data_IF_944467046540
#
_entry.id   IF_944467046540
#
_cell.length_a   1.000
_cell.length_b   1.000
_cell.length_c   1.000
_cell.angle_alpha   90.00
_cell.angle_beta   90.00
_cell.angle_gamma   90.00
#
_symmetry.space_group_name_H-M   'P 1'
#
loop_
_entity.id
_entity.type
_entity.pdbx_description
1 polymer ?
#
# COMPACT_ATOMS: atom_id res chain seq x y z
N UNK A 1 -12.18 15.19 9.16
CA UNK A 1 -11.24 16.61 9.08
C UNK A 1 -11.86 17.85 8.51
N UNK A 2 -11.44 19.20 9.37
CA UNK A 2 -12.12 20.26 8.26
C UNK A 2 -11.04 20.40 7.07
N UNK A 3 -12.37 21.15 6.06
CA UNK A 3 -11.66 21.06 4.53
C UNK A 3 -10.77 22.22 5.12
N UNK A 4 -10.40 23.60 5.94
CA UNK A 4 -9.97 24.29 6.55
C UNK A 4 -8.58 24.41 6.99
N UNK A 5 -7.86 23.50 6.76
CA UNK A 5 -6.88 23.31 7.76
C UNK A 5 -5.48 22.55 6.78
N UNK A 6 -5.80 22.69 5.54
CA UNK A 6 -4.43 22.03 4.80
C UNK A 6 -3.35 23.30 5.22
N UNK A 7 -2.41 22.79 6.10
CA UNK A 7 -1.17 23.59 6.45
C UNK A 7 -0.14 23.38 5.07
N UNK A 8 -0.36 23.82 3.80
CA UNK A 8 1.13 24.52 3.20
C UNK A 8 2.42 23.86 4.10
N UNK A 9 2.64 22.26 3.48
CA UNK A 9 3.74 22.24 3.24
C UNK A 9 4.75 23.26 3.46
N UNK A 10 5.34 23.64 4.34
CA UNK A 10 6.52 24.32 4.04
C UNK A 10 7.52 23.34 2.87
N UNK A 11 9.32 24.31 2.33
CA UNK A 11 10.19 23.64 1.79
C UNK A 11 10.77 22.63 2.61
N UNK A 12 10.66 23.56 4.17
CA UNK A 12 11.65 22.71 4.82
C UNK A 12 10.47 21.03 5.37
N UNK A 13 9.80 21.32 5.73
CA UNK A 13 8.44 20.30 5.81
C UNK A 13 8.83 19.02 4.39
N UNK A 14 8.74 19.44 3.07
CA UNK A 14 8.83 18.78 2.30
C UNK A 14 10.20 17.90 2.27
N UNK A 15 11.67 18.30 2.59
CA UNK A 15 12.48 17.99 2.46
C UNK A 15 12.49 16.79 3.93
N UNK A 16 11.81 17.36 5.14
CA UNK A 16 12.31 16.36 5.79
C UNK A 16 11.39 14.68 5.66
N UNK A 17 10.38 14.76 5.33
CA UNK A 17 8.88 14.09 4.59
C UNK A 17 9.80 13.17 3.10
N UNK A 18 11.03 13.55 2.68
CA UNK A 18 11.53 13.04 1.56
C UNK A 18 12.46 12.17 1.96
N UNK A 19 13.44 13.29 3.16
CA UNK A 19 14.37 12.22 3.93
C UNK A 19 13.87 10.93 4.75
N UNK A 20 12.42 11.65 5.44
CA UNK A 20 11.96 10.31 5.72
C UNK A 20 11.60 9.14 5.44
N UNK A 21 11.32 9.79 3.92
CA UNK A 21 10.71 8.60 2.94
C UNK A 21 11.81 7.73 2.48
N UNK A 22 12.85 7.82 2.21
CA UNK A 22 14.17 7.09 2.14
C UNK A 22 14.65 6.44 3.10
N UNK A 23 14.07 6.34 3.97
CA UNK A 23 14.57 5.70 5.07
C UNK A 23 13.25 4.63 5.66
N UNK A 24 12.46 4.93 5.54
CA UNK A 24 11.40 4.57 5.31
C UNK A 24 11.22 3.10 4.40
N UNK A 25 11.63 3.34 2.95
CA UNK A 25 11.66 2.89 1.42
C UNK A 25 13.05 1.32 2.01
N UNK A 26 13.97 1.87 2.31
CA UNK A 26 15.05 1.28 3.12
C UNK A 26 14.41 0.11 3.98
N UNK A 27 13.95 0.47 5.03
CA UNK A 27 13.40 -0.01 6.30
C UNK A 27 12.81 -0.84 5.82
N UNK A 28 11.94 -0.81 5.46
CA UNK A 28 10.34 -1.47 4.67
C UNK A 28 11.17 -3.46 3.98
N UNK A 29 12.46 -2.98 3.53
CA UNK A 29 13.41 -4.20 2.83
C UNK A 29 13.55 -5.19 3.62
N UNK A 30 14.09 -5.01 4.96
CA UNK A 30 14.29 -5.83 6.06
C UNK A 30 13.75 -6.10 7.18
N UNK A 31 12.53 -5.30 7.44
CA UNK A 31 11.84 -5.63 9.22
C UNK A 31 10.87 -6.29 8.84
N UNK A 32 10.10 -7.30 9.51
CA UNK A 32 8.99 -7.99 9.76
C UNK A 32 8.04 -7.79 10.45
N UNK A 33 6.45 -7.94 10.72
CA UNK A 33 5.58 -8.53 11.75
C UNK A 33 4.87 -6.75 12.10
N UNK A 34 4.77 -6.49 13.10
CA UNK A 34 4.62 -5.44 13.67
C UNK A 34 5.39 -3.92 13.19
N UNK A 35 6.70 -4.00 13.10
CA UNK A 35 7.39 -2.99 12.38
C UNK A 35 7.08 -2.37 11.04
N UNK A 36 6.86 -3.72 10.46
CA UNK A 36 6.58 -4.15 8.64
C UNK A 36 5.20 -3.11 8.56
N UNK A 37 4.02 -3.81 9.40
CA UNK A 37 2.94 -3.04 9.57
C UNK A 37 3.08 -1.41 9.55
N UNK A 38 3.60 -1.17 10.62
CA UNK A 38 3.93 0.54 10.82
C UNK A 38 4.38 1.06 9.51
N UNK A 39 5.90 0.84 9.29
CA UNK A 39 6.52 1.53 7.86
C UNK A 39 5.62 1.30 6.82
N UNK A 40 5.06 0.14 6.92
CA UNK A 40 4.42 0.48 5.08
C UNK A 40 2.55 1.54 5.33
N UNK A 41 2.42 1.70 6.27
CA UNK A 41 1.26 2.30 7.06
C UNK A 41 1.88 3.74 7.09
N UNK A 42 2.69 4.70 7.49
CA UNK A 42 3.75 5.24 7.31
C UNK A 42 4.01 5.93 6.06
N UNK A 43 4.26 4.47 5.03
CA UNK A 43 4.59 5.07 3.94
C UNK A 43 3.27 5.21 3.22
N UNK A 44 2.41 4.47 2.75
CA UNK A 44 1.35 4.52 2.68
C UNK A 44 0.55 6.67 3.17
N UNK A 45 0.89 6.57 4.13
CA UNK A 45 0.74 8.50 4.63
C UNK A 45 1.32 9.27 3.99
N UNK A 46 2.78 9.08 3.56
CA UNK A 46 3.70 9.87 2.89
C UNK A 46 3.23 9.76 1.26
N UNK A 47 3.38 8.75 0.61
CA UNK A 47 2.39 8.76 -0.95
C UNK A 47 1.21 9.63 -0.80
N UNK A 48 0.33 9.36 0.14
CA UNK A 48 -0.73 10.73 -0.18
C UNK A 48 -0.32 11.83 -0.05
N UNK A 49 0.37 12.27 1.31
CA UNK A 49 0.82 13.48 1.26
C UNK A 49 1.95 14.16 0.36
N UNK A 50 2.39 13.59 -0.40
CA UNK A 50 4.27 14.22 -1.08
C UNK A 50 4.22 12.56 -2.57
N UNK A 51 2.61 13.17 -3.35
CA UNK A 51 2.53 12.05 -4.30
C UNK A 51 3.93 11.89 -4.59
N UNK A 52 4.18 12.95 -5.75
CA UNK A 52 5.44 13.07 -7.28
C UNK A 52 6.59 13.00 -6.16
N UNK A 53 7.02 13.73 -4.90
CA UNK A 53 8.38 12.86 -4.54
C UNK A 53 8.63 11.82 -4.33
N UNK A 54 7.03 10.78 -3.77
CA UNK A 54 7.27 9.72 -3.93
C UNK A 54 7.62 8.82 -4.99
N UNK A 55 6.88 9.25 -6.30
CA UNK A 55 7.08 8.76 -7.48
C UNK A 55 8.60 9.02 -7.49
N UNK A 56 9.02 10.26 -7.90
CA UNK A 56 10.48 10.14 -7.98
C UNK A 56 11.57 9.92 -7.29
N UNK A 57 11.44 8.78 -5.67
CA UNK A 57 12.13 8.49 -4.61
C UNK A 57 12.60 7.09 -5.02
N UNK A 58 10.93 6.43 -5.47
CA UNK A 58 11.51 5.36 -6.53
C UNK A 58 12.09 4.74 -7.53
N UNK A 59 11.70 5.56 -8.33
CA UNK A 59 11.93 5.41 -10.12
C UNK A 59 13.80 5.92 -9.81
N UNK A 60 13.95 6.78 -9.09
CA UNK A 60 14.79 7.68 -8.97
C UNK A 60 16.37 6.75 -8.31
N UNK A 61 15.56 6.27 -7.54
CA UNK A 61 16.53 4.94 -6.29
C UNK A 61 17.21 3.79 -7.10
N UNK A 62 16.00 2.94 -8.05
CA UNK A 62 15.91 2.03 -8.52
C UNK A 62 15.52 0.86 -7.85
N UNK A 63 14.59 1.52 -6.95
CA UNK A 63 14.23 0.30 -5.99
C UNK A 63 12.84 -0.10 -6.13
N UNK A 64 12.16 0.52 -7.30
CA UNK A 64 10.63 0.26 -7.64
C UNK A 64 10.71 -0.86 -7.59
N UNK A 65 10.93 -1.55 -8.64
CA UNK A 65 11.29 -3.30 -8.46
C UNK A 65 11.66 -4.21 -7.44
N UNK A 66 11.94 -3.65 -6.89
CA UNK A 66 12.72 -4.39 -5.64
C UNK A 66 11.59 -4.61 -4.54
N UNK A 67 11.16 -3.06 -3.93
CA UNK A 67 10.18 -2.16 -3.42
C UNK A 67 8.75 -3.26 -3.45
N UNK A 68 8.52 -3.23 -4.82
CA UNK A 68 7.08 -3.60 -5.32
C UNK A 68 7.32 -5.05 -5.18
N UNK A 69 8.10 -5.95 -5.24
CA UNK A 69 8.54 -7.51 -5.15
C UNK A 69 8.23 -7.30 -3.26
N UNK A 70 8.88 -6.85 -2.72
CA UNK A 70 8.41 -6.79 -1.13
C UNK A 70 7.29 -6.98 -0.64
N UNK A 71 6.51 -5.45 -1.14
CA UNK A 71 5.14 -5.76 -0.83
C UNK A 71 4.25 -7.19 -1.32
N UNK A 72 4.70 -7.82 -2.24
CA UNK A 72 3.90 -8.83 -2.62
C UNK A 72 4.24 -10.30 -1.88
N UNK A 73 5.62 -10.39 -1.82
CA UNK A 73 6.13 -11.25 -1.00
C UNK A 73 5.34 -11.32 0.74
N UNK A 74 5.47 -10.17 1.07
CA UNK A 74 4.90 -9.54 2.55
C UNK A 74 3.44 -10.04 2.24
N UNK A 75 3.11 -9.66 1.30
CA UNK A 75 1.57 -10.17 1.53
C UNK A 75 1.37 -11.55 1.40
N UNK A 76 1.95 -12.41 0.28
CA UNK A 76 2.10 -14.06 0.60
C UNK A 76 2.69 -14.65 1.65
N UNK A 77 3.82 -14.14 2.45
CA UNK A 77 3.75 -14.14 3.34
C UNK A 77 2.44 -14.19 4.82
N UNK A 78 1.81 -13.57 4.87
CA UNK A 78 0.64 -12.96 5.26
C UNK A 78 -0.85 -13.66 5.50
N UNK A 79 -0.43 -14.47 4.38
CA UNK A 79 -1.71 -15.40 4.03
C UNK A 79 -2.71 -15.49 5.13
N UNK A 80 -2.15 -16.18 6.19
CA UNK A 80 -3.20 -16.65 7.03
C UNK A 80 -3.07 -15.23 8.41
N UNK A 81 -3.78 -14.54 8.65
CA UNK A 81 -3.75 -13.67 9.62
C UNK A 81 -3.70 -13.75 10.29
N UNK A 82 -2.38 -13.81 11.50
CA UNK A 82 -1.77 -14.35 12.51
C UNK A 82 -2.46 -12.71 13.57
N UNK A 83 -2.76 -13.47 14.88
CA UNK A 83 -3.42 -12.71 15.71
C UNK A 83 -2.86 -11.26 16.56
N UNK A 84 -1.58 -10.81 15.98
CA UNK A 84 -0.93 -9.94 16.27
C UNK A 84 -0.12 -8.84 15.32
N UNK A 85 -0.48 -9.23 14.23
CA UNK A 85 0.22 -8.36 13.12
C UNK A 85 -1.46 -8.56 11.42
N UNK A 86 -2.73 -8.29 11.78
CA UNK A 86 -3.68 -8.79 11.38
C UNK A 86 -4.09 -7.58 10.07
N UNK A 87 -3.26 -6.02 10.47
CA UNK A 87 -3.07 -4.89 9.34
C UNK A 87 -2.08 -5.02 8.59
N UNK A 88 -1.01 -5.83 8.01
CA UNK A 88 -0.10 -5.76 7.11
C UNK A 88 -0.75 -6.31 5.94
N UNK A 89 -1.75 -7.25 5.96
CA UNK A 89 -2.34 -7.19 4.49
C UNK A 89 -2.69 -6.14 3.90
N UNK A 90 -3.86 -4.99 4.85
CA UNK A 90 -4.73 -3.77 4.63
C UNK A 90 -3.52 -2.85 4.36
N UNK A 91 -2.34 -2.39 5.04
CA UNK A 91 -1.66 -1.52 4.79
C UNK A 91 -1.13 -2.13 3.16
N UNK A 92 -0.21 -3.18 3.34
CA UNK A 92 -0.24 -3.48 1.88
C UNK A 92 -1.10 -3.30 0.71
N UNK A 93 -2.19 -3.44 0.94
CA UNK A 93 -3.09 -3.33 -0.13
C UNK A 93 -3.33 -1.45 -0.48
N UNK A 94 -3.63 -0.71 0.31
CA UNK A 94 -3.92 0.41 0.74
C UNK A 94 -2.52 1.10 -0.23
N UNK A 95 -1.30 0.43 0.14
CA UNK A 95 -0.39 1.34 -0.38
C UNK A 95 -0.17 1.25 -1.91
N UNK A 96 -0.61 -0.19 -2.32
CA UNK A 96 -0.40 -0.61 -3.51
C UNK A 96 -1.63 0.49 -4.59
N UNK A 97 -3.24 0.59 -4.07
CA UNK A 97 -3.66 1.21 -4.65
C UNK A 97 -3.04 2.68 -4.46
N UNK A 98 -2.99 3.42 -4.03
CA UNK A 98 -2.40 4.78 -3.66
C UNK A 98 -0.88 4.62 -4.92
N UNK A 99 -0.35 3.68 -4.83
CA UNK A 99 0.62 3.74 -6.02
C UNK A 99 0.38 3.44 -7.23
N UNK A 100 -1.17 2.66 -7.79
CA UNK A 100 -1.30 2.74 -8.90
C UNK A 100 -2.17 4.20 -9.21
N UNK A 101 -3.06 4.50 -8.37
CA UNK A 101 -3.69 5.85 -8.55
C UNK A 101 -2.44 6.78 -8.84
N UNK A 102 -1.35 6.87 -7.89
CA UNK A 102 -0.30 8.01 -8.08
C UNK A 102 0.03 7.59 -9.78
N UNK A 103 0.45 6.30 -10.14
CA UNK A 103 1.05 5.97 -11.43
C UNK A 103 0.58 4.88 -11.76
N UNK A 104 -0.06 4.80 -12.95
CA UNK A 104 -1.12 3.64 -13.67
C UNK A 104 0.10 2.50 -14.20
N UNK A 105 1.17 2.65 -14.47
CA UNK A 105 2.37 2.10 -14.90
C UNK A 105 2.30 0.89 -13.98
N UNK A 106 2.27 1.34 -12.60
CA UNK A 106 2.72 0.27 -11.11
C UNK A 106 1.42 -0.92 -11.54
N UNK A 107 0.26 -0.35 -12.17
CA UNK A 107 -0.37 -1.73 -12.31
C UNK A 107 -0.07 -2.92 -13.13
N UNK A 108 0.79 -2.52 -14.27
CA UNK A 108 1.51 -3.84 -15.24
C UNK A 108 2.53 -4.26 -14.42
N UNK A 109 3.54 -3.51 -13.56
CA UNK A 109 4.74 -4.47 -12.57
C UNK A 109 4.25 -5.22 -11.27
N UNK A 110 2.90 -4.31 -11.08
CA UNK A 110 2.04 -5.47 -10.11
C UNK A 110 1.61 -6.82 -11.00
N UNK A 111 0.96 -6.58 -11.73
CA UNK A 111 0.86 -7.80 -12.38
C UNK A 111 1.91 -8.91 -12.77
N UNK A 112 3.00 -8.17 -13.46
CA UNK A 112 4.28 -9.30 -14.11
C UNK A 112 4.25 -9.82 -12.21
N UNK A 113 4.19 -9.35 -11.46
CA UNK A 113 5.17 -9.41 -9.69
C UNK A 113 3.52 -10.53 -9.11
N UNK A 114 2.70 -11.16 -10.00
CA UNK A 114 1.66 -12.16 -9.33
C UNK A 114 0.84 -11.01 -8.27
N UNK A 115 0.48 -10.01 -8.00
CA UNK A 115 -0.32 -9.25 -7.18
C UNK A 115 -1.30 -9.58 -6.88
N UNK A 116 -2.43 -10.05 -8.03
CA UNK A 116 -3.53 -10.53 -8.81
C UNK A 116 -4.12 -11.64 -7.73
N UNK A 117 -2.99 -12.39 -8.46
CA UNK A 117 -3.05 -14.33 -7.23
C UNK A 117 -3.20 -14.00 -5.81
N UNK A 118 -2.03 -13.03 -5.16
CA UNK A 118 -1.79 -12.70 -4.28
C UNK A 118 -3.28 -12.12 -3.81
N UNK A 119 -3.76 -11.27 -3.97
CA UNK A 119 -5.08 -10.76 -3.58
C UNK A 119 -6.22 -11.55 -3.79
N UNK A 120 -6.24 -12.31 -4.82
CA UNK A 120 -7.67 -13.57 -4.54
C UNK A 120 -7.25 -14.65 -3.38
N UNK A 121 -6.11 -14.52 -2.93
CA UNK A 121 -6.08 -15.41 -1.84
C UNK A 121 -6.56 -14.86 -0.48
N UNK A 122 -6.16 -13.27 -0.38
CA UNK A 122 -6.81 -12.40 0.63
C UNK A 122 -7.91 -12.46 0.80
N UNK A 123 -8.89 -12.30 -0.93
CA UNK A 123 -10.33 -12.23 -1.02
C UNK A 123 -10.71 -13.77 -0.36
N UNK A 124 -10.23 -15.04 -0.38
CA UNK A 124 -10.68 -16.52 0.13
C UNK A 124 -10.31 -16.78 1.42
N UNK A 125 -9.19 -15.71 1.82
CA UNK A 125 -9.15 -15.60 3.65
C UNK A 125 -9.59 -14.82 4.53
N UNK A 126 -10.81 -14.16 4.52
CA UNK A 126 -10.98 -13.00 4.96
C UNK A 126 -10.89 -12.92 6.44
N UNK A 127 -10.17 -12.19 7.69
CA UNK A 127 -9.97 -12.06 8.74
C UNK A 127 -11.30 -10.56 9.43
N UNK A 128 -11.63 -10.45 10.34
CA UNK A 128 -12.61 -9.46 10.57
C UNK A 128 -11.84 -8.59 11.65
N UNK A 129 -10.48 -9.01 12.29
CA UNK A 129 -9.56 -8.29 12.84
C UNK A 129 -8.88 -7.35 11.92
N UNK A 130 -8.72 -7.61 10.45
CA UNK A 130 -8.44 -6.48 9.66
C UNK A 130 -9.50 -5.42 8.85
N UNK A 131 -10.39 -5.22 9.79
CA UNK A 131 -11.67 -4.57 9.61
C UNK A 131 -11.48 -3.56 10.92
N UNK A 132 -10.58 -3.39 11.57
CA UNK A 132 -10.36 -2.77 13.04
C UNK A 132 -9.47 -2.19 12.86
N UNK A 133 -9.24 -0.84 13.22
CA UNK A 133 -8.13 0.34 13.39
C UNK A 133 -7.81 0.20 14.86
N UNK A 134 -8.83 0.20 15.49
CA UNK A 134 -8.23 0.30 17.20
C UNK A 134 -8.92 -1.17 18.12
N UNK A 135 -8.36 -1.81 18.55
CA UNK A 135 -8.39 -2.90 19.48
C UNK A 135 -8.66 -2.22 21.37
N UNK A 136 -9.53 -3.03 21.84
CA UNK A 136 -9.43 -2.95 23.26
C UNK A 136 -9.03 -4.52 23.55
N UNK A 137 -7.75 -4.66 23.84
CA UNK A 137 -7.83 -6.57 23.94
C UNK A 137 -7.61 -6.78 22.56
N UNK A 138 -8.43 -8.54 22.47
CA UNK A 138 -8.84 -8.65 21.95
C UNK A 138 -10.22 -8.04 20.81
N UNK A 139 -10.83 -7.57 21.41
CA UNK A 139 -11.97 -7.05 20.75
C UNK A 139 -11.47 -5.80 20.14
N UNK A 140 -11.94 -5.63 18.81
CA UNK A 140 -12.40 -5.28 17.61
C UNK A 140 -12.90 -3.77 18.06
N UNK A 141 -12.73 -2.34 18.17
CA UNK A 141 -13.03 -1.05 18.94
C UNK A 141 -13.83 -0.77 17.58
N UNK A 142 -12.92 -0.04 17.05
CA UNK A 142 -12.97 1.43 16.04
C UNK A 142 -12.70 0.39 14.65
N UNK A 143 -14.02 0.61 13.75
CA UNK A 143 -13.82 0.08 12.32
C UNK A 143 -13.14 1.07 10.70
N UNK A 144 -12.75 0.58 10.25
CA UNK A 144 -12.17 1.08 9.50
C UNK A 144 -13.04 1.25 8.52
N UNK A 145 -13.64 2.54 7.42
CA UNK A 145 -14.67 2.88 6.70
C UNK A 145 -15.34 2.33 5.63
N UNK A 146 -13.35 2.08 5.59
CA UNK A 146 -13.70 1.10 4.06
C UNK A 146 -13.28 -0.21 4.70
N UNK A 147 -13.94 -1.12 4.60
CA UNK A 147 -13.58 -3.02 4.63
C UNK A 147 -12.28 -3.86 3.90
N UNK A 148 -11.80 -4.74 4.37
CA UNK A 148 -10.74 -5.15 3.11
C UNK A 148 -11.13 -5.58 2.39
N UNK A 149 -12.02 -6.63 1.90
CA UNK A 149 -12.25 -6.89 0.56
C UNK A 149 -12.69 -5.71 -0.04
N UNK A 150 -13.29 -4.77 0.32
CA UNK A 150 -13.52 -3.37 -0.93
C UNK A 150 -11.65 -2.88 -1.46
N UNK A 151 -11.06 -3.24 -0.57
CA UNK A 151 -9.66 -2.44 -1.19
C UNK A 151 -9.12 -3.33 -2.02
N UNK A 152 -9.34 -4.85 -1.76
CA UNK A 152 -8.91 -6.17 -2.56
C UNK A 152 -9.83 -5.79 -3.84
N UNK A 153 -11.15 -5.11 -4.32
CA UNK A 153 -11.91 -5.58 -5.46
C UNK A 153 -11.30 -3.88 -5.82
N UNK A 154 -11.16 -2.88 -5.67
CA UNK A 154 -10.13 -1.80 -5.81
C UNK A 154 -9.15 -2.38 -6.31
N UNK A 155 -8.10 -2.56 -5.77
CA UNK A 155 -6.74 -3.39 -6.63
C UNK A 155 -6.39 -3.95 -7.70
N UNK A 156 -8.00 -5.51 -7.25
CA UNK A 156 -8.03 -5.65 -9.08
C UNK A 156 -8.64 -4.67 -9.91
N UNK A 157 -9.60 -3.72 -9.34
CA UNK A 157 -10.14 -2.93 -10.86
C UNK A 157 -8.93 -2.43 -11.51
N UNK A 158 -8.17 -1.82 -10.52
CA UNK A 158 -6.84 -0.50 -10.84
C UNK A 158 -6.11 -1.47 -11.84
N UNK A 159 -5.91 -2.74 -11.67
CA UNK A 159 -4.76 -3.67 -12.29
C UNK A 159 -5.47 -4.35 -13.54
N UNK A 160 -6.87 -4.17 -13.66
CA UNK A 160 -7.76 -4.84 -14.55
C UNK A 160 -7.53 -3.83 -15.50
N UNK A 161 -7.92 -2.40 -15.70
CA UNK A 161 -8.28 -1.20 -16.28
C UNK A 161 -6.90 -1.10 -17.20
N UNK A 162 -5.53 -1.36 -17.18
CA UNK A 162 -4.48 -1.83 -18.11
C UNK A 162 -4.38 -2.88 -18.89
N UNK A 163 -5.16 -3.85 -18.69
CA UNK A 163 -5.31 -4.78 -19.81
C UNK A 163 -6.17 -4.37 -20.98
N UNK A 164 -7.26 -3.74 -20.49
CA UNK A 164 -7.83 -2.35 -21.65
C UNK A 164 -7.31 -1.87 -22.62
N UNK A 165 -6.63 -0.82 -21.82
CA UNK A 165 -6.07 0.19 -22.29
C UNK A 165 -5.01 -0.07 -23.48
N UNK A 166 -4.00 -1.37 -23.22
CA UNK A 166 -2.92 -2.15 -24.46
C UNK A 166 -3.83 -2.59 -25.61
N UNK A 167 -4.61 -2.71 -25.33
CA UNK A 167 -5.92 -3.41 -26.89
C UNK A 167 -5.96 -2.16 -27.61
N UNK A 168 -6.99 -0.81 -26.94
CA UNK A 168 -6.95 0.17 -27.84
C UNK A 168 -5.90 0.65 -28.76
N UNK A 169 -4.77 0.76 -28.56
CA UNK A 169 -3.59 1.12 -28.75
C UNK A 169 -3.25 0.30 -30.01
N UNK A 170 -3.28 -0.44 -30.30
CA UNK A 170 -2.92 -1.41 -31.29
C UNK A 170 -3.95 -1.46 -32.66
N UNK A 171 -5.04 -0.82 -32.55
CA UNK A 171 -6.27 -0.24 -33.73
C UNK A 171 -5.90 0.50 -34.81
#
# INVERSE_FOLDING_TARGET
MCQHAQAKLTESDLKELCHTLREVLERIMNVEGAELEILIGLCAQICKVIPEEFVQELEGGQIKKRFMKRLVDALNANMNPGGHCSGIRRVIIELSIYMMECNSHYANCFNELRMMEALSMVEEMPSRAENYTIFLGDVGFMEYSIPLIALVDRAKELMGQQCLQGVSSAN
#
